data_IF_823474506128
#
_entry.id   IF_823474506128
#
_cell.length_a   1.000
_cell.length_b   1.000
_cell.length_c   1.000
_cell.angle_alpha   90.00
_cell.angle_beta   90.00
_cell.angle_gamma   90.00
#
_symmetry.space_group_name_H-M   'P 1'
#
loop_
_entity.id
_entity.type
_entity.pdbx_description
1 polymer ?
#
# COMPACT_ATOMS: atom_id res chain seq x y z
N UNK A 1 -32.55 -4.32 -3.85
CA UNK A 1 -32.30 -5.76 -3.08
C UNK A 1 -30.72 -5.83 -3.55
N UNK A 2 -29.70 -5.34 -2.48
CA UNK A 2 -28.52 -5.06 -2.48
C UNK A 2 -28.11 -6.64 -2.70
N UNK A 3 -27.87 -7.31 -3.52
CA UNK A 3 -27.60 -8.48 -3.60
C UNK A 3 -25.91 -8.48 -2.33
N UNK A 4 -25.78 -9.98 -1.31
CA UNK A 4 -25.35 -9.83 -0.26
C UNK A 4 -24.21 -10.36 -1.51
N UNK A 5 -23.11 -9.06 -1.56
CA UNK A 5 -21.66 -9.79 -2.27
C UNK A 5 -21.23 -10.56 -1.59
N UNK A 6 -20.45 -11.54 -2.14
CA UNK A 6 -19.69 -12.65 -1.47
C UNK A 6 -18.23 -12.00 -1.35
N UNK A 7 -18.02 -12.64 -0.05
CA UNK A 7 -16.23 -12.40 0.44
C UNK A 7 -15.27 -12.62 -0.46
N UNK A 8 -15.45 -13.48 -1.47
CA UNK A 8 -14.84 -13.47 -2.59
C UNK A 8 -14.82 -12.22 -3.69
N UNK A 9 -15.87 -12.01 -4.01
CA UNK A 9 -16.15 -11.26 -4.83
C UNK A 9 -15.20 -9.34 -4.17
N UNK A 10 -15.68 -9.20 -3.16
CA UNK A 10 -15.23 -8.13 -2.05
C UNK A 10 -13.51 -8.30 -2.14
N UNK A 11 -13.16 -9.33 -1.79
CA UNK A 11 -11.50 -9.38 -1.87
C UNK A 11 -11.17 -9.51 -3.52
N UNK A 12 -11.95 -9.83 -4.34
CA UNK A 12 -11.31 -9.83 -5.95
C UNK A 12 -11.41 -8.37 -6.14
N UNK A 13 -12.49 -7.31 -5.99
CA UNK A 13 -12.93 -6.17 -6.35
C UNK A 13 -11.94 -4.61 -5.38
N UNK A 14 -11.70 -5.25 -4.08
CA UNK A 14 -10.76 -4.44 -3.16
C UNK A 14 -9.12 -5.08 -3.91
N UNK A 15 -8.75 -5.92 -4.77
CA UNK A 15 -7.62 -5.79 -4.65
C UNK A 15 -7.34 -6.05 -6.44
N UNK A 16 -8.42 -5.38 -7.18
CA UNK A 16 -8.45 -4.29 -8.07
C UNK A 16 -8.58 -3.23 -8.12
N UNK A 17 -9.29 -2.52 -7.08
CA UNK A 17 -9.15 -1.08 -7.14
C UNK A 17 -7.63 -0.80 -6.08
N UNK A 18 -6.87 -1.18 -5.65
CA UNK A 18 -5.82 -1.31 -4.79
C UNK A 18 -4.60 -1.40 -5.83
N UNK A 19 -4.87 -2.19 -6.87
CA UNK A 19 -3.83 -2.49 -7.91
C UNK A 19 -3.77 -0.94 -9.44
N UNK A 20 -5.37 -0.46 -9.36
CA UNK A 20 -5.76 0.81 -10.04
C UNK A 20 -5.18 1.45 -9.62
N UNK A 21 -5.10 1.77 -8.50
CA UNK A 21 -5.19 3.20 -7.27
C UNK A 21 -3.04 3.04 -7.35
N UNK A 22 -2.45 1.64 -7.47
CA UNK A 22 -1.25 1.97 -7.91
C UNK A 22 -0.55 1.96 -8.82
N UNK A 23 -1.12 1.36 -9.81
CA UNK A 23 -0.57 1.85 -11.36
C UNK A 23 -1.14 3.15 -11.75
N UNK A 24 -2.29 4.07 -11.40
CA UNK A 24 -2.59 5.55 -11.68
C UNK A 24 -1.39 6.09 -11.18
N UNK A 25 -1.01 5.86 -9.79
CA UNK A 25 0.29 6.90 -8.74
C UNK A 25 1.47 6.37 -9.91
N UNK A 26 1.88 4.92 -10.14
CA UNK A 26 3.48 4.94 -11.14
C UNK A 26 3.42 5.85 -12.13
N UNK A 27 1.82 6.07 -12.75
CA UNK A 27 1.74 6.98 -14.32
C UNK A 27 1.60 8.11 -14.20
N UNK A 28 1.78 8.78 -12.81
CA UNK A 28 1.44 10.21 -12.31
C UNK A 28 2.65 10.52 -12.03
N UNK A 29 3.46 9.64 -11.88
CA UNK A 29 4.79 9.87 -11.44
C UNK A 29 6.39 9.66 -12.58
N UNK A 30 5.95 8.96 -13.71
CA UNK A 30 6.41 8.35 -14.58
C UNK A 30 7.43 9.10 -15.45
N UNK A 31 6.63 10.25 -16.19
CA UNK A 31 7.42 11.98 -16.51
C UNK A 31 8.33 12.38 -15.80
N UNK A 32 8.52 12.64 -14.49
CA UNK A 32 8.68 13.11 -13.03
C UNK A 32 10.22 12.33 -13.05
N UNK A 33 9.83 10.71 -12.89
CA UNK A 33 11.07 9.95 -12.66
C UNK A 33 12.23 9.88 -13.54
N UNK A 34 11.29 9.92 -15.07
CA UNK A 34 12.79 10.47 -16.32
C UNK A 34 13.03 11.52 -16.14
N UNK A 35 12.94 12.76 -15.91
CA UNK A 35 13.38 13.89 -15.63
C UNK A 35 14.43 14.02 -14.22
N UNK A 36 14.20 13.56 -13.57
CA UNK A 36 14.86 13.32 -12.18
C UNK A 36 16.66 12.02 -12.59
N UNK A 37 16.07 11.45 -12.90
CA UNK A 37 17.10 10.42 -13.84
C UNK A 37 17.84 11.25 -14.80
N UNK A 38 17.30 11.90 -15.93
CA UNK A 38 18.55 12.82 -16.75
C UNK A 38 19.11 14.02 -16.12
N UNK A 39 18.31 14.05 -14.97
CA UNK A 39 19.13 15.66 -14.50
C UNK A 39 20.23 15.24 -13.60
N UNK A 40 20.07 13.83 -12.85
CA UNK A 40 20.94 13.40 -12.05
C UNK A 40 22.24 12.81 -12.60
N UNK A 41 22.11 12.44 -13.77
CA UNK A 41 23.23 11.57 -15.50
C UNK A 41 23.89 12.73 -15.50
N UNK A 42 23.39 13.84 -15.87
CA UNK A 42 23.91 15.11 -16.41
C UNK A 42 24.54 15.55 -15.37
N UNK A 43 24.25 15.99 -14.43
CA UNK A 43 24.86 16.39 -13.05
C UNK A 43 26.42 15.51 -12.63
N UNK A 44 26.18 14.00 -13.04
CA UNK A 44 27.59 13.31 -12.38
C UNK A 44 27.98 12.74 -13.99
N UNK A 45 28.50 13.30 -14.92
CA UNK A 45 28.96 13.05 -16.23
C UNK A 45 29.05 11.41 -16.42
N UNK A 46 27.58 11.04 -16.20
CA UNK A 46 27.54 9.61 -16.43
C UNK A 46 27.20 9.04 -18.16
N UNK A 47 27.82 8.23 -19.00
CA UNK A 47 27.95 7.79 -20.23
C UNK A 47 26.06 7.93 -20.57
N UNK A 48 26.16 8.82 -21.80
CA UNK A 48 24.12 9.00 -22.44
C UNK A 48 24.03 7.36 -23.01
N UNK A 49 23.90 7.19 -21.91
CA UNK A 49 22.70 5.14 -22.07
C UNK A 49 21.53 5.72 -23.23
N UNK A 50 21.04 4.94 -24.22
CA UNK A 50 20.01 4.93 -24.43
C UNK A 50 18.82 5.63 -24.27
N UNK A 51 17.77 6.29 -24.17
CA UNK A 51 16.48 6.61 -24.29
C UNK A 51 15.62 5.65 -23.76
N UNK A 52 15.43 4.96 -24.77
CA UNK A 52 14.72 3.67 -25.04
C UNK A 52 15.08 2.38 -23.54
N UNK A 53 16.40 2.65 -23.39
CA UNK A 53 16.58 1.46 -22.32
C UNK A 53 16.14 1.99 -21.15
N UNK A 54 16.25 3.36 -20.59
CA UNK A 54 16.37 4.37 -19.32
C UNK A 54 14.46 3.92 -19.38
N UNK A 55 14.03 4.16 -19.90
CA UNK A 55 11.95 4.09 -19.96
C UNK A 55 11.85 2.50 -19.57
N UNK A 56 12.57 1.64 -19.88
CA UNK A 56 12.12 0.21 -20.11
C UNK A 56 12.29 -0.23 -18.58
N UNK A 57 13.45 0.12 -18.27
CA UNK A 57 14.00 -0.02 -16.93
C UNK A 57 12.90 0.77 -15.88
N UNK A 58 12.97 1.95 -15.80
CA UNK A 58 11.93 2.52 -15.11
C UNK A 58 10.39 2.46 -15.22
N UNK A 59 10.13 1.67 -16.53
CA UNK A 59 8.66 0.50 -16.50
C UNK A 59 8.65 -1.13 -15.86
N UNK A 60 10.04 -1.51 -15.60
CA UNK A 60 10.41 -2.47 -15.45
C UNK A 60 10.17 -2.33 -13.95
N UNK A 61 10.82 -1.20 -13.07
CA UNK A 61 11.10 -1.16 -12.03
C UNK A 61 9.72 -0.62 -11.09
N UNK A 62 8.64 0.18 -11.93
CA UNK A 62 7.71 0.37 -11.72
C UNK A 62 6.44 -0.99 -11.91
N UNK A 63 6.56 -1.57 -12.89
CA UNK A 63 5.72 -2.74 -13.09
C UNK A 63 6.10 -3.50 -11.46
N UNK A 64 7.28 -3.65 -10.94
CA UNK A 64 7.45 -4.83 -10.15
C UNK A 64 7.25 -3.93 -8.41
N UNK A 65 6.86 -2.76 -8.89
CA UNK A 65 6.33 -2.25 -7.66
C UNK A 65 5.11 -2.67 -7.19
N UNK A 66 4.13 -2.61 -8.18
CA UNK A 66 2.75 -3.36 -9.02
C UNK A 66 2.65 -4.81 -7.79
N UNK A 67 4.01 -5.37 -8.60
CA UNK A 67 3.80 -6.95 -8.16
C UNK A 67 4.06 -6.95 -6.37
N UNK A 68 4.93 -5.96 -5.96
CA UNK A 68 4.76 -6.21 -5.03
C UNK A 68 4.08 -6.07 -3.74
N UNK A 69 2.74 -5.41 -4.19
CA UNK A 69 1.56 -5.42 -3.24
C UNK A 69 0.69 -6.55 -3.64
N UNK A 70 0.64 -7.43 -4.42
CA UNK A 70 0.16 -9.26 -4.16
C UNK A 70 1.04 -9.72 -3.10
N UNK A 71 2.41 -10.04 -2.87
CA UNK A 71 3.03 -10.18 -1.95
C UNK A 71 2.96 -9.78 -0.69
N UNK A 72 2.64 -8.23 -0.67
CA UNK A 72 2.50 -7.50 0.77
C UNK A 72 0.56 -8.10 1.41
N UNK A 73 -0.38 -8.02 0.50
CA UNK A 73 -1.09 -8.39 1.03
C UNK A 73 -1.16 -10.35 1.39
N UNK A 74 -0.56 -10.97 0.78
CA UNK A 74 -0.30 -12.10 1.52
C UNK A 74 0.52 -12.46 2.38
N UNK A 75 1.36 -11.65 2.99
CA UNK A 75 2.58 -11.56 3.89
C UNK A 75 1.32 -11.27 4.85
N UNK A 76 0.82 -9.75 4.88
CA UNK A 76 0.05 -9.31 6.21
C UNK A 76 -1.05 -9.64 6.44
N UNK A 77 -1.76 -10.43 5.61
CA UNK A 77 -3.34 -11.45 5.57
C UNK A 77 -2.21 -12.64 6.42
N UNK A 78 -1.33 -12.98 5.90
CA UNK A 78 -0.94 -14.31 6.88
C UNK A 78 -0.50 -13.83 8.38
N UNK A 79 0.19 -12.54 8.47
CA UNK A 79 0.76 -11.68 9.80
C UNK A 79 -0.66 -11.58 11.01
N UNK A 80 -1.28 -11.16 10.30
CA UNK A 80 -2.75 -10.92 11.04
C UNK A 80 -3.46 -12.13 11.65
N UNK A 81 -3.53 -13.44 10.68
CA UNK A 81 -3.77 -14.84 11.07
C UNK A 81 -2.86 -15.26 12.11
N UNK A 82 -1.50 -15.36 12.26
CA UNK A 82 -0.67 -15.58 13.13
C UNK A 82 -1.27 -14.68 14.78
N UNK A 83 -1.21 -13.42 14.62
CA UNK A 83 -1.80 -13.20 15.83
C UNK A 83 -2.78 -13.10 15.87
N UNK A 84 -4.06 -13.47 15.06
CA UNK A 84 -5.12 -14.03 15.31
C UNK A 84 -5.32 -15.22 15.91
N UNK A 85 -4.11 -16.38 15.34
CA UNK A 85 -4.43 -18.06 15.87
C UNK A 85 -3.92 -17.92 17.50
N UNK A 86 -2.42 -16.49 17.65
CA UNK A 86 -2.11 -16.69 19.03
C UNK A 86 -2.77 -16.00 20.50
N UNK A 87 -3.75 -14.76 19.71
CA UNK A 87 -5.03 -14.69 20.25
C UNK A 87 -6.64 -15.60 20.64
N UNK A 88 -6.23 -16.85 20.24
CA UNK A 88 -6.96 -18.24 20.26
C UNK A 88 -8.48 -17.85 19.32
N UNK A 89 -7.99 -17.27 18.02
CA UNK A 89 -9.27 -17.23 17.40
C UNK A 89 -9.47 -18.29 16.41
N UNK A 90 -10.34 -19.33 16.18
CA UNK A 90 -10.82 -20.36 15.24
C UNK A 90 -11.29 -20.16 13.98
N UNK A 91 -11.02 -18.87 13.58
CA UNK A 91 -11.37 -17.95 12.33
C UNK A 91 -10.35 -18.60 11.11
N UNK A 92 -10.83 -18.83 10.14
CA UNK A 92 -9.91 -19.81 8.64
C UNK A 92 -8.52 -18.62 8.38
N UNK A 93 -7.82 -18.85 7.90
CA UNK A 93 -6.66 -17.98 7.37
C UNK A 93 -7.59 -16.58 5.92
N UNK A 94 -8.37 -17.33 5.16
CA UNK A 94 -8.90 -16.66 4.65
C UNK A 94 -9.70 -15.17 4.93
N UNK A 95 -9.88 -15.44 6.02
CA UNK A 95 -10.37 -14.42 6.73
C UNK A 95 -9.51 -13.11 7.11
N UNK A 96 -8.80 -13.45 7.78
CA UNK A 96 -7.60 -12.45 7.95
C UNK A 96 -7.00 -11.80 6.70
N UNK A 97 -6.91 -12.69 5.50
CA UNK A 97 -6.57 -12.38 3.92
C UNK A 97 -7.92 -10.80 3.93
N UNK A 98 -8.83 -11.57 4.24
CA UNK A 98 -9.70 -10.48 3.70
C UNK A 98 -9.70 -9.47 4.45
N UNK A 99 -9.53 -9.45 6.01
CA UNK A 99 -9.55 -8.38 6.40
C UNK A 99 -8.20 -7.22 6.46
N UNK A 100 -6.96 -7.38 5.75
CA UNK A 100 -5.93 -7.16 5.41
C UNK A 100 -6.20 -6.50 4.27
N UNK A 101 -6.86 -7.51 3.23
CA UNK A 101 -6.98 -6.75 2.07
C UNK A 101 -8.37 -5.28 1.94
N UNK A 102 -8.83 -5.44 2.85
CA UNK A 102 -10.00 -4.30 2.92
C UNK A 102 -8.91 -3.21 3.80
N UNK A 103 -8.55 -3.68 4.55
CA UNK A 103 -7.60 -2.30 5.34
C UNK A 103 -6.46 -1.88 4.34
N UNK A 104 -5.97 -2.36 3.43
CA UNK A 104 -4.96 -2.06 2.70
C UNK A 104 -5.43 -1.02 1.48
N UNK A 105 -7.12 -2.01 1.09
CA UNK A 105 -7.47 -0.81 0.30
C UNK A 105 -8.24 0.33 0.60
N UNK A 106 -8.37 0.83 2.19
CA UNK A 106 -8.07 1.87 2.91
C UNK A 106 -6.89 3.07 2.67
N UNK A 107 -5.94 2.32 2.77
CA UNK A 107 -4.63 3.08 2.37
C UNK A 107 -4.08 3.06 1.20
N UNK A 108 -4.92 2.25 0.32
CA UNK A 108 -4.44 2.30 -1.37
C UNK A 108 -5.08 3.75 -1.69
N UNK A 109 -6.18 4.11 -1.16
CA UNK A 109 -6.60 5.42 -1.58
C UNK A 109 -5.95 6.60 -1.37
N UNK A 110 -4.24 7.00 -0.42
CA UNK A 110 -3.47 7.76 -0.32
C UNK A 110 -2.80 8.09 -1.62
N UNK A 111 -2.51 6.70 -2.53
CA UNK A 111 -1.82 6.32 -4.00
C UNK A 111 -2.82 7.47 -4.58
N UNK A 112 -4.52 7.27 -4.50
CA UNK A 112 -5.07 8.21 -5.84
C UNK A 112 -4.90 9.28 -4.87
N UNK A 113 -5.17 9.95 -3.93
CA UNK A 113 -4.63 11.44 -3.42
C UNK A 113 -3.65 12.15 -4.52
N UNK A 114 -2.86 10.91 -3.53
CA UNK A 114 -1.34 11.58 -4.58
C UNK A 114 -1.09 11.43 -6.04
N UNK A 115 -1.56 10.52 -6.57
CA UNK A 115 -1.58 10.26 -8.17
C UNK A 115 -2.27 12.09 -8.40
N UNK A 116 -3.51 11.96 -8.23
CA UNK A 116 -4.06 13.46 -8.37
C UNK A 116 -3.06 14.40 -8.12
N UNK A 117 -2.76 14.81 -7.00
CA UNK A 117 -1.82 16.02 -6.54
C UNK A 117 -0.49 15.73 -7.76
N UNK A 118 -0.01 14.98 -8.14
CA UNK A 118 1.49 14.64 -8.83
C UNK A 118 0.90 14.90 -10.49
N UNK A 119 -0.59 14.68 -10.74
CA UNK A 119 -1.23 15.08 -12.38
C UNK A 119 -1.48 16.92 -12.24
N UNK A 120 -1.85 17.22 -10.68
CA UNK A 120 -2.00 18.58 -10.72
C UNK A 120 -0.93 19.50 -10.54
N UNK A 121 0.34 19.36 -10.06
CA UNK A 121 1.31 20.07 -9.49
C UNK A 121 2.21 19.81 -10.92
N UNK A 122 2.01 21.08 -11.38
CA UNK A 122 2.84 20.90 -12.69
C UNK A 122 4.44 21.78 -12.64
N UNK A 123 4.67 21.51 -11.47
CA UNK A 123 6.19 21.02 -10.86
C UNK A 123 6.94 19.47 -11.07
N UNK A 124 7.94 20.20 -12.47
CA UNK A 124 8.23 18.87 -12.64
C UNK A 124 9.08 18.44 -11.71
N UNK A 125 10.18 19.54 -10.80
CA UNK A 125 11.00 18.89 -9.93
C UNK A 125 10.39 18.37 -8.68
N UNK A 126 9.48 18.45 -8.43
CA UNK A 126 8.26 18.11 -6.88
C UNK A 126 7.55 16.85 -7.13
N UNK A 127 7.95 15.44 -7.04
CA UNK A 127 7.33 14.18 -6.88
C UNK A 127 6.88 14.22 -5.13
N UNK A 128 5.41 14.37 -5.09
CA UNK A 128 4.95 14.21 -3.97
C UNK A 128 4.61 12.37 -3.83
N UNK A 129 5.70 12.21 -3.00
CA UNK A 129 5.63 10.51 -2.96
C UNK A 129 4.75 9.96 -1.86
N UNK A 130 5.07 8.82 -1.83
CA UNK A 130 4.48 8.24 -0.67
C UNK A 130 4.72 8.15 0.68
N UNK A 131 6.45 8.62 0.79
CA UNK A 131 7.37 9.06 1.71
C UNK A 131 6.78 10.00 2.87
N UNK A 132 6.51 9.80 3.67
CA UNK A 132 5.94 11.00 4.66
C UNK A 132 6.96 11.25 5.08
N UNK A 133 6.60 12.94 5.67
CA UNK A 133 7.55 13.17 6.96
C UNK A 133 7.76 12.16 8.13
N UNK A 134 8.66 12.07 8.92
CA UNK A 134 9.08 11.08 9.87
C UNK A 134 7.81 10.57 11.01
N UNK A 135 6.26 11.90 10.66
CA UNK A 135 5.36 11.25 11.77
C UNK A 135 4.49 10.22 11.10
N UNK A 136 4.68 9.50 10.75
CA UNK A 136 3.84 8.45 10.07
C UNK A 136 3.07 7.51 10.61
N UNK A 137 2.97 8.11 12.10
CA UNK A 137 2.28 7.64 13.15
C UNK A 137 0.72 8.61 13.13
N UNK A 138 0.68 9.75 12.35
CA UNK A 138 -0.23 10.93 11.82
C UNK A 138 -0.67 10.70 10.48
N UNK A 139 -0.21 9.60 9.83
CA UNK A 139 -0.92 9.34 8.51
C UNK A 139 -2.54 8.96 8.61
N UNK A 140 -3.47 9.71 8.19
CA UNK A 140 -5.16 9.56 8.42
C UNK A 140 -5.42 8.39 7.56
N UNK A 141 -4.78 8.28 6.41
CA UNK A 141 -4.85 7.00 6.25
C UNK A 141 -4.36 5.70 6.81
N UNK A 142 -3.52 5.61 7.57
CA UNK A 142 -2.99 4.37 8.43
C UNK A 142 -4.40 4.36 9.60
N UNK A 143 -4.26 5.85 10.18
CA UNK A 143 -5.00 5.57 11.60
C UNK A 143 -6.66 5.08 10.89
N UNK A 144 -7.26 5.30 9.87
CA UNK A 144 -8.58 5.33 9.28
C UNK A 144 -8.55 3.75 8.82
N UNK A 145 -7.60 2.88 8.74
CA UNK A 145 -7.32 1.66 8.36
C UNK A 145 -7.43 0.67 9.37
N UNK A 146 -6.65 1.53 10.43
CA UNK A 146 -6.46 0.57 11.75
C UNK A 146 -7.89 0.59 12.55
N UNK A 147 -8.54 1.97 12.53
CA UNK A 147 -9.81 1.97 13.58
C UNK A 147 -10.84 0.85 12.63
N UNK A 148 -10.62 1.17 11.17
CA UNK A 148 -11.39 0.18 10.47
C UNK A 148 -11.15 -1.50 10.61
N UNK A 149 -10.24 -2.05 10.77
CA UNK A 149 -10.04 -3.20 10.86
C UNK A 149 -10.13 -3.86 12.44
N UNK A 150 -9.79 -2.72 13.34
CA UNK A 150 -10.65 -3.16 14.88
C UNK A 150 -12.63 -3.76 14.81
N UNK A 151 -13.09 -2.35 14.24
CA UNK A 151 -14.47 -2.44 13.44
C UNK A 151 -14.68 -3.95 12.88
N UNK A 152 -13.74 -4.28 11.56
CA UNK A 152 -14.18 -5.70 11.14
C UNK A 152 -14.16 -6.61 11.63
N UNK A 153 -12.87 -6.72 12.29
CA UNK A 153 -12.43 -7.79 13.33
C UNK A 153 -13.29 -8.24 14.25
N UNK A 154 -14.57 -7.18 15.19
CA UNK A 154 -15.58 -7.74 15.77
C UNK A 154 -16.41 -8.42 14.47
N UNK A 155 -16.67 -7.85 13.62
CA UNK A 155 -17.99 -8.73 12.79
C UNK A 155 -17.54 -9.99 11.73
N UNK A 156 -16.37 -10.03 12.08
CA UNK A 156 -15.51 -10.95 11.20
C UNK A 156 -14.58 -12.28 11.90
N UNK A 157 -14.66 -11.70 12.86
CA UNK A 157 -13.71 -12.81 13.82
C UNK A 157 -14.73 -12.97 15.10
N UNK A 158 -13.91 -14.02 16.24
CA UNK A 158 -15.14 -14.11 17.64
C UNK A 158 -14.12 -13.89 18.49
N UNK A 159 -12.71 -12.90 18.25
CA UNK A 159 -12.21 -11.98 19.39
C UNK A 159 -12.68 -10.89 20.26
N UNK A 160 -13.03 -10.68 21.21
CA UNK A 160 -13.28 -10.01 22.01
C UNK A 160 -12.82 -8.88 22.18
N UNK A 161 -13.41 -7.49 22.63
CA UNK A 161 -12.52 -5.83 22.99
C UNK A 161 -11.14 -6.32 22.86
N UNK A 162 -10.52 -6.60 23.86
CA UNK A 162 -9.36 -6.74 24.25
C UNK A 162 -8.19 -7.30 23.47
N UNK A 163 -8.23 -8.31 22.71
CA UNK A 163 -8.02 -9.06 21.91
C UNK A 163 -8.10 -8.44 20.02
N UNK A 164 -9.06 -7.54 19.79
CA UNK A 164 -9.33 -6.84 18.91
C UNK A 164 -8.41 -5.57 18.78
N UNK A 165 -7.94 -5.08 20.16
CA UNK A 165 -7.25 -3.59 20.65
C UNK A 165 -5.59 -4.47 19.85
N UNK A 166 -5.25 -5.16 20.51
CA UNK A 166 -4.27 -6.41 20.19
C UNK A 166 -3.78 -6.31 18.48
N UNK A 167 -4.81 -6.43 17.67
CA UNK A 167 -4.88 -7.19 16.82
C UNK A 167 -4.82 -6.14 16.39
N UNK A 168 -5.40 -4.75 16.25
CA UNK A 168 -5.25 -3.58 15.36
C UNK A 168 -3.95 -2.71 15.77
N UNK A 169 -3.31 -2.85 17.10
CA UNK A 169 -2.29 -2.32 17.41
C UNK A 169 -1.12 -3.05 16.56
N UNK A 170 -0.89 -4.52 16.61
CA UNK A 170 0.00 -5.36 15.87
C UNK A 170 -0.45 -4.96 14.33
N UNK A 171 -1.50 -4.58 13.79
CA UNK A 171 -1.48 -4.29 12.06
C UNK A 171 -0.94 -2.76 12.21
N UNK A 172 -0.87 -1.58 13.10
CA UNK A 172 -0.77 -0.42 13.15
C UNK A 172 1.03 -0.53 13.36
N UNK A 173 1.69 -1.38 13.88
CA UNK A 173 2.60 -1.82 13.58
C UNK A 173 3.54 -2.36 12.92
N UNK A 174 2.65 -3.04 12.43
CA UNK A 174 3.23 -3.45 10.80
C UNK A 174 3.30 -2.60 9.33
N UNK A 175 1.99 -1.79 9.78
CA UNK A 175 1.78 -0.73 8.37
C UNK A 175 3.19 0.26 8.50
N UNK A 176 3.66 0.23 9.97
CA UNK A 176 4.40 1.53 10.43
C UNK A 176 6.09 1.02 9.76
N UNK A 177 6.27 0.01 9.83
CA UNK A 177 7.68 -1.43 9.79
C UNK A 177 7.69 -1.33 7.83
N UNK A 178 6.19 -1.57 7.63
CA UNK A 178 6.29 -1.66 6.49
C UNK A 178 6.92 -0.19 5.36
N UNK A 179 6.29 0.71 5.77
CA UNK A 179 7.04 2.14 5.45
C UNK A 179 8.29 2.68 5.52
N UNK A 180 8.80 2.18 6.77
CA UNK A 180 10.21 2.66 7.34
C UNK A 180 10.93 1.49 6.18
N UNK A 181 10.97 0.49 6.34
CA UNK A 181 11.41 0.05 5.12
C UNK A 181 11.79 0.20 3.52
N UNK A 182 10.44 0.95 3.15
CA UNK A 182 10.32 1.24 1.83
C UNK A 182 11.09 2.71 2.14
N UNK A 183 10.97 3.69 3.32
CA UNK A 183 11.72 4.88 2.99
C UNK A 183 13.23 5.01 3.41
N UNK A 184 13.93 4.00 4.55
CA UNK A 184 14.96 3.74 4.83
C UNK A 184 16.05 3.34 4.44
N UNK A 185 16.18 3.04 2.91
CA UNK A 185 17.22 3.21 1.87
C UNK A 185 18.29 4.35 1.93
N UNK A 186 18.43 4.74 2.67
CA UNK A 186 19.65 6.20 2.46
C UNK A 186 20.48 5.38 3.32
#
# INVERSE_FOLDING_TARGET
>A
MIEKISNKKLVFLAVISILLSAILFQVSIYEKVLEIYHSSAKQHDLPDIDGDIIQIVVIAIQGFSVLAIFIELLIGGFFLYLIGFFLGSKKPKKTYLLLYTLTTLVTSFKMLVMATVNVFTNDPSLIYSLKGSGLYLFDPFIILSTIILYFLSGKLTDLNKNKRVVLAFSFLILKILLITFSTGGE
#
